data_IF_241385907697
#
_entry.id   IF_241385907697
#
_cell.length_a   1.000
_cell.length_b   1.000
_cell.length_c   1.000
_cell.angle_alpha   90.00
_cell.angle_beta   90.00
_cell.angle_gamma   90.00
#
_symmetry.space_group_name_H-M   'P 1'
#
loop_
_entity.id
_entity.type
_entity.pdbx_description
1 polymer ?
#
# COMPACT_ATOMS: atom_id res chain seq x y z
N UNK A 1 -4.44 27.25 -15.62
CA UNK A 1 -3.58 26.64 -16.75
C UNK A 1 -3.19 25.38 -16.31
N UNK A 2 -3.12 24.21 -17.08
CA UNK A 2 -2.39 22.89 -16.97
C UNK A 2 -1.36 22.64 -17.81
N UNK A 3 -0.09 21.86 -17.08
CA UNK A 3 0.86 21.83 -17.74
C UNK A 3 1.71 20.55 -17.62
N UNK A 4 2.59 19.65 -18.18
CA UNK A 4 3.11 18.68 -17.53
C UNK A 4 4.78 19.25 -17.73
N UNK A 5 4.80 20.19 -17.65
CA UNK A 5 6.36 20.71 -17.66
C UNK A 5 6.55 21.50 -16.16
N UNK A 6 7.45 21.00 -15.49
CA UNK A 6 7.69 20.95 -14.27
C UNK A 6 8.26 22.68 -14.06
N UNK A 7 8.85 22.90 -14.90
CA UNK A 7 9.59 24.25 -15.06
C UNK A 7 8.70 25.08 -15.58
N UNK A 8 8.27 25.42 -16.68
CA UNK A 8 6.46 26.13 -16.24
C UNK A 8 5.93 26.41 -15.51
N UNK A 9 5.12 25.27 -15.43
CA UNK A 9 4.63 25.10 -13.68
C UNK A 9 5.44 26.37 -12.94
N UNK A 10 7.22 26.32 -12.15
CA UNK A 10 7.46 27.04 -11.56
C UNK A 10 7.98 28.21 -11.93
N UNK A 11 7.75 28.78 -12.97
CA UNK A 11 7.72 29.73 -13.74
C UNK A 11 6.80 30.74 -13.72
N UNK A 12 5.47 30.10 -13.82
CA UNK A 12 4.32 30.58 -13.37
C UNK A 12 3.85 30.66 -11.88
N UNK A 13 4.90 29.95 -10.93
CA UNK A 13 4.49 30.10 -9.52
C UNK A 13 5.49 31.56 -9.08
N UNK A 14 6.70 31.71 -9.75
CA UNK A 14 7.51 32.51 -9.33
C UNK A 14 6.89 34.11 -9.78
N UNK A 15 5.88 33.70 -10.87
CA UNK A 15 5.17 34.92 -11.24
C UNK A 15 3.84 35.53 -10.55
N UNK A 16 3.35 34.76 -9.42
CA UNK A 16 2.43 34.99 -8.60
C UNK A 16 1.41 34.18 -8.97
N UNK A 17 1.38 33.38 -9.59
CA UNK A 17 0.37 31.86 -9.82
C UNK A 17 0.41 31.12 -8.75
N UNK A 18 -0.72 30.84 -8.10
CA UNK A 18 -0.94 29.47 -6.57
C UNK A 18 -0.88 27.78 -7.91
N UNK A 19 -0.04 27.22 -7.09
CA UNK A 19 -0.36 25.82 -7.60
C UNK A 19 -0.81 25.19 -6.88
N UNK A 20 -2.14 24.80 -7.44
CA UNK A 20 -3.61 23.59 -7.10
C UNK A 20 -3.36 22.03 -6.74
N UNK A 21 -2.27 21.68 -7.36
CA UNK A 21 -1.25 20.49 -7.23
C UNK A 21 -1.72 19.91 -8.91
N UNK A 22 -1.45 18.70 -8.43
CA UNK A 22 -1.65 17.66 -9.39
C UNK A 22 -3.15 17.19 -9.71
N UNK A 23 -3.24 18.29 -10.76
CA UNK A 23 -4.61 18.04 -11.68
C UNK A 23 -5.29 16.31 -12.45
N UNK A 24 -4.66 15.66 -12.82
CA UNK A 24 -4.62 14.18 -13.51
C UNK A 24 -3.46 13.44 -13.48
N UNK A 25 -3.09 12.32 -13.84
CA UNK A 25 -2.34 11.51 -14.13
C UNK A 25 -2.79 11.52 -16.09
N UNK A 26 -1.58 11.65 -16.67
CA UNK A 26 -1.89 11.06 -18.60
C UNK A 26 -0.88 10.34 -17.95
N UNK A 27 -1.19 9.17 -19.51
CA UNK A 27 -0.39 8.05 -20.17
C UNK A 27 0.49 8.91 -21.24
N UNK A 28 1.64 7.85 -21.06
CA UNK A 28 2.95 7.87 -22.19
C UNK A 28 2.36 8.00 -23.18
N UNK A 29 1.21 7.12 -23.51
CA UNK A 29 0.82 7.05 -24.90
C UNK A 29 -1.22 7.04 -25.13
N UNK A 30 -1.44 7.06 -26.32
CA UNK A 30 -2.99 7.59 -26.45
C UNK A 30 -3.74 8.55 -27.40
N UNK A 31 -4.74 8.79 -27.25
CA UNK A 31 -5.07 10.00 -28.16
C UNK A 31 -4.60 11.37 -28.06
N UNK A 32 -4.34 12.01 -28.65
CA UNK A 32 -3.40 13.52 -28.37
C UNK A 32 -4.30 14.42 -27.53
N UNK A 33 -4.18 14.90 -26.62
CA UNK A 33 -4.50 16.07 -26.32
C UNK A 33 -3.72 17.31 -26.39
N UNK A 34 -4.88 17.67 -27.46
CA UNK A 34 -3.53 19.49 -28.18
C UNK A 34 -3.69 20.68 -27.72
N UNK A 35 -2.69 21.07 -27.13
CA UNK A 35 -2.54 22.36 -26.35
C UNK A 35 -2.63 23.51 -27.44
N UNK A 36 -3.42 24.56 -27.11
CA UNK A 36 -3.41 25.67 -27.95
C UNK A 36 -3.29 27.24 -26.93
N UNK A 37 -2.53 28.05 -27.45
CA UNK A 37 -2.33 29.50 -27.24
C UNK A 37 -3.10 30.52 -27.82
N UNK A 38 -3.77 31.19 -27.32
CA UNK A 38 -4.10 32.18 -27.55
C UNK A 38 -3.75 33.68 -26.70
N UNK A 39 -2.76 34.66 -27.83
CA UNK A 39 -1.91 35.58 -27.30
C UNK A 39 -2.71 36.85 -27.11
N UNK A 40 -3.84 36.82 -27.27
CA UNK A 40 -4.25 37.90 -27.08
C UNK A 40 -5.06 37.88 -25.91
N UNK A 41 -5.27 36.85 -25.05
CA UNK A 41 -6.51 36.86 -24.53
C UNK A 41 -5.47 36.14 -23.13
N UNK A 42 -3.85 35.90 -23.10
CA UNK A 42 -3.07 34.76 -22.41
C UNK A 42 -3.96 33.27 -22.09
N UNK A 43 -4.62 32.67 -23.04
CA UNK A 43 -5.33 31.68 -22.49
C UNK A 43 -5.19 30.47 -23.05
N UNK A 44 -5.07 29.11 -22.73
CA UNK A 44 -4.82 28.09 -23.25
C UNK A 44 -5.78 27.39 -23.40
N UNK A 45 -6.26 26.28 -24.15
CA UNK A 45 -7.09 25.70 -24.75
C UNK A 45 -6.40 24.26 -25.01
N UNK A 46 -6.98 23.13 -24.42
CA UNK A 46 -6.94 21.86 -24.53
C UNK A 46 -8.02 20.77 -25.30
N UNK A 47 -7.65 20.06 -26.38
CA UNK A 47 -8.68 19.40 -26.99
C UNK A 47 -8.49 17.69 -27.50
N UNK A 48 -9.17 17.11 -27.24
CA UNK A 48 -8.74 15.79 -27.94
C UNK A 48 -9.43 16.02 -29.87
N UNK A 49 -10.19 16.70 -29.91
CA UNK A 49 -10.56 16.85 -31.31
C UNK A 49 -9.49 17.94 -32.60
N UNK A 50 -9.26 17.21 -33.01
CA UNK A 50 -8.33 17.51 -34.12
C UNK A 50 -9.16 18.91 -34.93
N UNK A 51 -10.51 18.57 -34.94
CA UNK A 51 -11.25 19.59 -36.04
C UNK A 51 -11.09 20.94 -35.14
N UNK A 52 -11.35 20.68 -33.78
CA UNK A 52 -11.37 21.99 -32.88
C UNK A 52 -9.69 22.86 -33.00
N UNK A 53 -8.80 21.99 -32.95
CA UNK A 53 -7.79 22.87 -32.89
C UNK A 53 -6.91 22.99 -34.10
N UNK A 54 -7.36 22.37 -35.20
CA UNK A 54 -7.25 23.39 -36.45
C UNK A 54 -8.45 24.53 -36.69
N UNK A 55 -9.04 24.73 -36.29
CA UNK A 55 -10.30 25.76 -36.49
C UNK A 55 -9.47 26.93 -35.74
N UNK A 56 -9.32 26.65 -34.20
CA UNK A 56 -8.95 27.38 -33.19
C UNK A 56 -7.46 28.07 -33.99
N UNK A 57 -6.40 27.33 -34.80
CA UNK A 57 -4.97 27.95 -35.79
C UNK A 57 -5.66 28.59 -36.49
N UNK A 58 -6.73 28.26 -37.54
CA UNK A 58 -6.98 29.53 -38.36
C UNK A 58 -7.33 30.49 -38.05
N UNK A 59 -8.03 30.72 -36.52
CA UNK A 59 -8.46 32.04 -36.21
C UNK A 59 -7.39 32.73 -35.41
N UNK A 60 -6.04 32.09 -35.88
CA UNK A 60 -4.43 32.28 -34.94
C UNK A 60 -4.37 32.29 -33.55
N UNK A 61 -5.18 30.91 -33.32
CA UNK A 61 -4.16 30.48 -32.02
C UNK A 61 -3.56 29.97 -32.35
N UNK A 62 -1.72 29.67 -31.27
CA UNK A 62 -0.98 29.32 -31.74
C UNK A 62 -0.85 27.50 -31.19
N UNK A 63 -0.28 26.36 -32.04
CA UNK A 63 -0.44 25.44 -31.90
C UNK A 63 0.87 25.12 -31.05
N UNK A 64 1.15 24.25 -29.71
CA UNK A 64 2.11 24.29 -28.97
C UNK A 64 2.17 22.97 -28.87
N UNK A 65 1.45 21.80 -29.88
CA UNK A 65 2.05 20.59 -29.47
C UNK A 65 0.75 19.60 -28.69
N UNK A 66 1.60 18.91 -28.60
CA UNK A 66 0.83 17.69 -27.58
C UNK A 66 1.19 17.88 -26.26
N UNK A 67 -0.09 18.08 -25.76
CA UNK A 67 0.09 18.53 -24.21
C UNK A 67 0.09 17.23 -23.29
N UNK A 68 -0.61 16.23 -23.33
CA UNK A 68 -0.55 15.05 -23.04
C UNK A 68 -1.48 14.05 -23.62
N UNK A 69 -1.69 12.45 -23.44
CA UNK A 69 -2.27 11.74 -24.23
C UNK A 69 -3.61 11.41 -23.42
N UNK A 70 -4.82 11.23 -23.65
CA UNK A 70 -5.81 10.66 -22.92
C UNK A 70 -5.40 8.98 -22.79
N UNK A 71 -6.05 8.48 -21.28
CA UNK A 71 -5.87 6.99 -21.38
C UNK A 71 -7.17 6.61 -22.25
N UNK A 72 -7.22 4.98 -22.25
CA UNK A 72 -8.37 4.36 -22.56
C UNK A 72 -9.88 4.47 -22.02
N UNK A 73 -10.68 4.69 -22.60
CA UNK A 73 -12.08 5.13 -22.24
C UNK A 73 -13.05 3.97 -21.50
N UNK A 74 -12.19 2.93 -21.21
CA UNK A 74 -12.73 1.24 -20.28
C UNK A 74 -12.09 1.67 -19.24
N UNK A 75 -10.82 2.22 -18.82
CA UNK A 75 -9.71 1.89 -18.11
C UNK A 75 -10.13 3.35 -17.20
N UNK A 76 -9.59 4.12 -17.98
CA UNK A 76 -9.73 5.40 -17.17
C UNK A 76 -10.28 6.11 -16.62
N UNK A 77 -10.01 7.31 -15.91
CA UNK A 77 -11.08 7.96 -15.28
C UNK A 77 -11.12 9.47 -16.38
N UNK A 78 -12.56 9.50 -16.07
CA UNK A 78 -13.14 10.64 -17.04
C UNK A 78 -12.53 12.31 -16.22
N UNK A 79 -12.16 13.28 -17.42
CA UNK A 79 -11.93 14.89 -16.93
C UNK A 79 -13.10 15.47 -17.65
N UNK A 80 -13.91 16.08 -17.01
CA UNK A 80 -15.35 16.45 -17.66
C UNK A 80 -14.96 18.62 -17.99
N UNK A 81 -15.16 18.93 -18.98
CA UNK A 81 -14.97 20.06 -19.38
C UNK A 81 -15.67 20.92 -19.32
N UNK A 82 -16.06 22.59 -18.70
CA UNK A 82 -16.80 23.51 -18.71
C UNK A 82 -16.44 24.69 -19.57
N UNK A 83 -17.35 24.98 -20.05
CA UNK A 83 -16.91 26.77 -20.78
C UNK A 83 -17.50 27.73 -20.00
N UNK A 84 -16.77 29.05 -19.48
CA UNK A 84 -17.62 30.21 -18.92
C UNK A 84 -17.66 30.75 -20.29
N UNK A 85 -18.81 31.38 -20.71
CA UNK A 85 -19.03 32.19 -21.78
C UNK A 85 -18.76 33.89 -21.20
N UNK A 86 -18.63 34.06 -20.30
CA UNK A 86 -18.29 35.42 -19.62
C UNK A 86 -17.44 35.60 -19.15
N UNK A 87 -16.69 34.23 -19.48
CA UNK A 87 -14.85 35.16 -19.14
C UNK A 87 -14.06 35.48 -20.53
N UNK A 88 -13.46 36.37 -19.95
CA UNK A 88 -12.64 37.45 -20.57
C UNK A 88 -11.31 36.69 -21.21
N UNK A 89 -10.59 35.70 -20.46
CA UNK A 89 -9.59 34.84 -20.35
C UNK A 89 -9.67 33.60 -19.28
N UNK A 90 -9.02 32.88 -18.94
CA UNK A 90 -9.81 31.63 -18.61
C UNK A 90 -11.33 30.42 -19.09
N UNK A 91 -11.15 30.84 -20.14
CA UNK A 91 -12.88 30.41 -20.43
C UNK A 91 -12.83 28.68 -19.89
N UNK A 92 -11.93 28.41 -19.83
CA UNK A 92 -12.44 26.38 -19.62
C UNK A 92 -11.65 25.91 -18.53
N UNK A 93 -12.76 25.14 -17.84
CA UNK A 93 -12.19 24.68 -16.25
C UNK A 93 -12.13 22.85 -16.98
N UNK A 94 -11.18 22.13 -16.27
CA UNK A 94 -11.32 20.36 -16.54
C UNK A 94 -10.45 20.10 -15.28
N UNK A 95 -11.58 19.36 -14.95
CA UNK A 95 -11.76 18.78 -13.72
C UNK A 95 -11.77 17.10 -13.55
N UNK A 96 -11.35 16.54 -12.41
CA UNK A 96 -12.03 14.82 -12.56
C UNK A 96 -13.31 14.95 -11.42
N UNK A 97 -13.50 15.91 -10.78
CA UNK A 97 -14.97 16.09 -9.91
C UNK A 97 -16.00 16.40 -10.45
N UNK A 98 -16.88 15.34 -10.57
CA UNK A 98 -18.14 15.70 -11.01
C UNK A 98 -18.92 16.56 -10.21
N UNK A 99 -18.91 16.94 -8.75
CA UNK A 99 -19.29 18.04 -8.09
C UNK A 99 -18.66 19.47 -8.56
N UNK A 100 -17.86 19.43 -8.43
CA UNK A 100 -16.72 20.78 -9.45
C UNK A 100 -17.96 21.37 -10.38
N UNK A 101 -17.42 20.19 -11.88
CA UNK A 101 -18.37 20.14 -12.68
C UNK A 101 -19.90 20.81 -12.74
N UNK A 102 -20.20 20.03 -11.62
CA UNK A 102 -21.84 20.60 -11.07
C UNK A 102 -22.09 21.75 -10.78
N UNK A 103 -20.97 22.42 -10.02
CA UNK A 103 -21.11 23.39 -9.07
C UNK A 103 -20.88 24.78 -10.25
N UNK A 104 -20.03 24.42 -11.08
CA UNK A 104 -19.59 25.65 -12.26
C UNK A 104 -20.84 25.57 -13.78
N UNK A 105 -21.82 24.11 -13.51
CA UNK A 105 -22.62 24.60 -14.55
C UNK A 105 -23.97 25.46 -13.59
N UNK A 106 -24.03 25.33 -12.30
CA UNK A 106 -25.11 25.66 -11.56
C UNK A 106 -25.12 27.12 -11.61
N UNK A 107 -23.64 28.08 -11.43
CA UNK A 107 -23.24 29.31 -11.94
C UNK A 107 -23.23 29.58 -13.21
N UNK A 108 -23.87 29.14 -14.20
CA UNK A 108 -24.05 29.73 -15.72
C UNK A 108 -23.17 29.15 -16.55
N UNK A 109 -21.83 28.18 -16.19
CA UNK A 109 -20.80 27.68 -17.25
C UNK A 109 -21.50 26.49 -18.08
N UNK A 110 -21.26 26.52 -19.00
CA UNK A 110 -21.65 25.48 -20.31
C UNK A 110 -20.99 24.15 -19.93
N UNK A 111 -21.85 23.17 -19.71
CA UNK A 111 -21.07 21.62 -19.75
C UNK A 111 -20.73 21.65 -21.63
N UNK A 112 -19.69 20.94 -21.42
CA UNK A 112 -18.85 20.15 -23.00
C UNK A 112 -18.66 19.19 -22.62
N UNK A 113 -19.15 18.27 -21.43
CA UNK A 113 -18.85 17.00 -21.26
C UNK A 113 -17.72 16.80 -21.00
N UNK A 114 -17.59 15.18 -21.65
CA UNK A 114 -15.83 14.70 -20.88
C UNK A 114 -14.43 15.28 -22.22
N UNK A 115 -13.84 15.92 -21.97
CA UNK A 115 -12.51 16.10 -22.12
C UNK A 115 -11.80 15.30 -23.05
N UNK A 116 -11.50 14.14 -21.92
CA UNK A 116 -10.80 13.36 -22.22
C UNK A 116 -10.26 12.26 -21.03
N UNK A 117 -9.46 11.27 -20.91
CA UNK A 117 -9.46 10.25 -19.65
C UNK A 117 -8.12 10.43 -19.07
N UNK A 118 -8.08 10.75 -17.86
CA UNK A 118 -6.62 10.34 -17.36
C UNK A 118 -6.39 8.85 -16.72
N UNK A 119 -5.25 8.93 -16.03
CA UNK A 119 -4.91 7.47 -15.31
C UNK A 119 -6.03 7.50 -14.23
N UNK A 120 -6.48 6.09 -14.02
CA UNK A 120 -7.33 5.73 -12.82
C UNK A 120 -6.41 5.25 -11.82
N UNK A 121 -6.29 6.04 -10.98
CA UNK A 121 -5.34 5.57 -9.72
C UNK A 121 -5.97 4.81 -8.92
N UNK A 122 -4.58 3.15 -9.30
CA UNK A 122 -5.56 2.17 -8.54
C UNK A 122 -5.20 2.28 -6.81
N UNK A 123 -6.04 1.34 -6.04
CA UNK A 123 -4.91 1.11 -4.61
C UNK A 123 -3.66 0.72 -4.61
N UNK A 124 -2.77 1.10 -3.67
CA UNK A 124 -1.21 0.23 -3.86
C UNK A 124 -1.55 -0.84 -3.40
N UNK A 125 -0.37 -1.85 -4.08
CA UNK A 125 -0.26 -3.39 -3.92
C UNK A 125 0.46 -3.68 -2.69
N UNK A 126 0.19 -4.38 -2.02
CA UNK A 126 1.10 -5.00 -0.79
C UNK A 126 1.21 -6.35 -1.10
N UNK A 127 2.86 -6.95 -1.24
CA UNK A 127 3.22 -8.29 -1.30
C UNK A 127 4.16 -8.76 -0.50
N UNK A 128 4.30 -10.14 -0.23
CA UNK A 128 5.48 -10.55 1.04
C UNK A 128 4.13 -10.71 2.38
N UNK A 129 3.24 -11.03 2.25
CA UNK A 129 2.24 -10.98 3.24
C UNK A 129 1.69 -12.52 2.83
N UNK A 130 2.12 -13.27 4.05
CA UNK A 130 1.01 -14.65 3.97
C UNK A 130 1.28 -15.06 5.12
N UNK A 131 0.73 -16.11 5.60
CA UNK A 131 0.55 -16.79 6.66
C UNK A 131 1.72 -17.57 6.99
N UNK A 132 1.91 -17.44 8.86
CA UNK A 132 3.46 -18.27 9.42
C UNK A 132 3.09 -19.06 10.30
N UNK A 133 3.40 -20.24 10.45
CA UNK A 133 2.96 -21.12 11.55
C UNK A 133 4.60 -21.35 12.50
N UNK A 134 4.69 -21.16 13.95
CA UNK A 134 5.67 -20.92 14.42
C UNK A 134 5.52 -21.74 16.05
N UNK A 135 6.19 -22.38 16.32
CA UNK A 135 6.42 -22.90 17.63
C UNK A 135 6.20 -21.96 18.98
N UNK A 136 6.06 -21.80 20.13
CA UNK A 136 5.95 -20.85 21.29
C UNK A 136 7.45 -21.02 21.53
N UNK A 137 7.96 -19.15 21.56
CA UNK A 137 9.15 -18.95 21.66
C UNK A 137 9.44 -17.66 22.29
N UNK A 138 10.55 -17.03 22.73
CA UNK A 138 10.32 -15.71 23.55
C UNK A 138 10.62 -14.77 22.89
N UNK A 139 11.39 -15.25 21.58
CA UNK A 139 12.08 -14.06 20.77
C UNK A 139 10.62 -13.57 19.30
N UNK A 140 10.37 -12.42 19.23
CA UNK A 140 9.78 -12.13 18.24
C UNK A 140 10.63 -11.88 16.84
N UNK A 141 9.31 -12.01 15.80
CA UNK A 141 9.75 -12.26 14.24
C UNK A 141 9.69 -10.33 14.03
N UNK A 142 10.80 -10.34 13.22
CA UNK A 142 10.36 -9.19 12.33
C UNK A 142 9.41 -9.29 11.20
N UNK A 143 8.28 -8.31 11.50
CA UNK A 143 6.91 -8.99 10.97
C UNK A 143 6.71 -7.88 9.82
N UNK A 144 8.01 -7.56 9.32
CA UNK A 144 8.06 -6.50 8.47
C UNK A 144 8.89 -7.31 7.16
N UNK A 145 9.46 -7.85 7.21
CA UNK A 145 10.68 -8.75 6.56
C UNK A 145 9.42 -9.34 5.48
N UNK A 146 10.24 -8.90 4.03
CA UNK A 146 10.13 -9.45 3.38
C UNK A 146 8.45 -8.93 2.64
N UNK A 147 7.97 -7.99 3.20
CA UNK A 147 6.84 -6.95 3.23
C UNK A 147 7.03 -5.88 2.39
N UNK A 148 6.67 -5.75 1.30
CA UNK A 148 6.81 -4.58 -0.10
C UNK A 148 5.38 -3.70 -0.05
N UNK A 149 5.36 -2.89 -0.40
CA UNK A 149 4.43 -1.64 -1.20
C UNK A 149 4.28 -1.03 -2.21
N UNK A 150 3.99 -1.40 -3.53
CA UNK A 150 4.02 -0.22 -4.40
C UNK A 150 2.94 0.37 -4.90
N UNK A 151 2.67 1.78 -5.17
CA UNK A 151 1.79 2.77 -5.62
C UNK A 151 1.47 1.81 -7.05
N UNK A 152 0.46 2.70 -7.81
CA UNK A 152 -0.07 2.62 -9.20
C UNK A 152 1.11 2.93 -10.14
N UNK A 153 2.16 3.94 -9.56
CA UNK A 153 3.22 4.43 -10.99
C UNK A 153 4.15 3.02 -10.61
N UNK A 154 4.09 2.38 -9.75
CA UNK A 154 5.45 1.36 -9.39
C UNK A 154 6.04 2.15 -8.09
N UNK A 155 5.88 2.98 -7.28
CA UNK A 155 6.78 3.96 -6.53
C UNK A 155 6.57 3.21 -5.08
N UNK A 156 7.83 2.67 -4.30
CA UNK A 156 7.67 2.07 -3.09
C UNK A 156 6.98 3.19 -2.36
N UNK A 157 6.13 2.06 -1.46
CA UNK A 157 5.78 2.35 -0.40
C UNK A 157 6.02 2.58 1.04
N UNK A 158 6.06 3.39 2.04
CA UNK A 158 6.01 2.42 3.16
C UNK A 158 5.05 1.77 3.82
N UNK A 159 5.15 0.89 4.68
CA UNK A 159 4.04 -0.46 5.00
C UNK A 159 4.11 -0.03 6.52
N UNK A 160 3.22 0.23 7.14
CA UNK A 160 2.70 -0.29 8.53
C UNK A 160 1.91 -1.40 9.06
N UNK A 161 2.56 -1.52 10.04
CA UNK A 161 1.89 -2.99 10.46
C UNK A 161 0.83 -2.71 12.12
N UNK A 162 0.14 -3.36 11.96
CA UNK A 162 -0.34 -3.16 13.57
C UNK A 162 -1.11 -4.82 13.61
N UNK A 163 -1.73 -4.64 14.95
CA UNK A 163 -1.86 -6.18 15.81
C UNK A 163 -0.26 -6.57 16.49
N UNK A 164 -0.73 -7.53 17.54
CA UNK A 164 0.19 -7.86 18.36
C UNK A 164 0.04 -9.61 18.44
N UNK A 165 1.24 -10.08 18.54
CA UNK A 165 1.00 -11.25 18.66
C UNK A 165 1.83 -12.08 20.13
N UNK A 166 1.03 -12.68 20.94
CA UNK A 166 2.05 -13.53 22.38
C UNK A 166 2.34 -15.06 21.99
N UNK A 167 3.70 -14.85 21.78
CA UNK A 167 4.74 -15.89 20.84
C UNK A 167 4.51 -17.30 22.09
N UNK A 168 4.09 -16.89 23.43
CA UNK A 168 4.33 -17.74 24.39
C UNK A 168 3.03 -18.49 24.55
N UNK A 169 1.65 -17.92 24.38
CA UNK A 169 0.51 -18.58 24.33
C UNK A 169 0.06 -19.15 22.94
N UNK A 170 -0.25 -20.51 22.36
CA UNK A 170 -0.71 -21.26 21.46
C UNK A 170 -1.92 -20.20 21.35
N UNK A 171 -1.73 -20.24 19.83
CA UNK A 171 -3.14 -19.18 19.27
C UNK A 171 -3.03 -19.01 18.03
N UNK A 172 -3.97 -18.28 17.55
CA UNK A 172 -4.00 -17.47 15.92
C UNK A 172 -3.79 -16.26 16.48
N UNK A 173 -2.58 -15.21 15.94
CA UNK A 173 -2.81 -13.69 15.72
C UNK A 173 -3.03 -13.26 14.78
N UNK A 174 -3.87 -12.34 14.59
CA UNK A 174 -3.70 -11.21 13.52
C UNK A 174 -3.10 -9.95 13.38
N UNK A 175 -2.02 -10.02 12.47
CA UNK A 175 -1.01 -8.52 11.67
C UNK A 175 -1.89 -8.16 11.06
N UNK A 176 -2.14 -6.53 10.51
CA UNK A 176 -3.07 -5.93 9.57
C UNK A 176 -1.86 -4.94 9.29
N UNK A 177 -1.35 -5.06 7.84
CA UNK A 177 -0.75 -4.32 6.90
C UNK A 177 -0.87 -3.47 6.43
N UNK A 178 -0.82 -2.08 6.70
CA UNK A 178 -1.35 -0.55 5.66
C UNK A 178 -0.24 -0.01 5.00
N UNK A 179 -0.65 0.09 3.45
CA UNK A 179 0.21 0.68 2.73
C UNK A 179 -0.67 2.54 2.04
N UNK A 180 -0.21 3.35 2.24
CA UNK A 180 -0.78 4.33 2.16
C UNK A 180 0.22 5.25 0.57
N UNK A 181 -0.49 5.87 -0.33
CA UNK A 181 0.54 6.37 -1.60
C UNK A 181 0.35 8.04 -0.94
N UNK A 182 1.02 8.64 -1.83
CA UNK A 182 0.65 10.38 -1.39
C UNK A 182 -0.55 10.88 -1.72
N UNK A 183 -0.99 10.28 -2.29
CA UNK A 183 -2.74 10.54 -2.71
C UNK A 183 -3.40 10.12 -1.83
N UNK A 184 -3.59 9.74 -0.84
CA UNK A 184 -4.28 8.75 0.01
C UNK A 184 -5.25 7.79 -0.55
N UNK A 185 -4.82 6.92 -1.40
CA UNK A 185 -5.47 5.57 -1.61
C UNK A 185 -4.82 4.57 -0.72
N UNK A 186 -5.59 3.77 0.03
CA UNK A 186 -5.28 3.35 0.99
C UNK A 186 -5.09 1.51 0.52
N UNK A 187 -4.12 0.86 0.96
CA UNK A 187 -4.17 -1.00 0.63
C UNK A 187 -4.07 -1.42 2.06
N UNK A 188 -4.45 -2.31 2.68
CA UNK A 188 -4.86 -3.33 3.29
C UNK A 188 -4.20 -5.03 3.18
N UNK A 189 -3.49 -5.75 3.91
CA UNK A 189 -3.46 -6.72 3.87
C UNK A 189 -3.11 -7.50 5.52
N UNK A 190 -4.16 -8.98 5.33
CA UNK A 190 -3.68 -9.61 6.87
C UNK A 190 -2.39 -10.45 6.92
N UNK A 191 -2.09 -10.90 7.80
CA UNK A 191 -1.04 -11.78 8.04
C UNK A 191 -1.97 -12.54 9.44
N UNK A 192 -2.15 -14.15 9.29
CA UNK A 192 -2.64 -14.99 10.32
C UNK A 192 -1.10 -15.29 11.05
N UNK A 193 -0.71 -15.40 12.17
CA UNK A 193 0.02 -16.41 12.60
C UNK A 193 0.15 -17.02 13.79
N UNK A 194 -0.17 -18.26 13.22
CA UNK A 194 -0.21 -19.59 14.43
C UNK A 194 0.68 -20.09 15.27
N UNK A 195 0.70 -19.42 16.26
CA UNK A 195 1.48 -20.31 17.64
C UNK A 195 0.77 -21.94 17.97
N UNK A 196 1.82 -22.63 17.45
CA UNK A 196 1.83 -23.82 17.94
C UNK A 196 2.08 -24.22 19.37
N UNK A 197 1.29 -25.02 20.11
CA UNK A 197 1.77 -25.53 21.64
C UNK A 197 3.02 -26.25 21.23
N UNK A 198 3.96 -26.07 22.21
CA UNK A 198 5.16 -26.91 22.45
C UNK A 198 5.29 -28.19 23.17
N UNK A 199 5.44 -28.91 22.64
CA UNK A 199 5.31 -30.69 23.65
C UNK A 199 5.37 -30.41 24.95
N UNK A 200 5.28 -30.80 25.89
CA UNK A 200 6.00 -31.14 27.19
C UNK A 200 7.44 -32.36 27.45
N UNK A 201 8.08 -31.89 28.00
CA UNK A 201 9.22 -32.45 28.25
C UNK A 201 8.73 -34.15 28.80
N UNK A 202 9.22 -35.25 28.64
CA UNK A 202 9.14 -36.21 28.72
C UNK A 202 10.09 -37.11 29.62
N UNK A 203 10.13 -37.83 30.70
CA UNK A 203 10.67 -38.23 31.61
C UNK A 203 10.71 -39.62 31.58
N UNK A 204 11.86 -40.50 31.20
CA UNK A 204 11.79 -42.60 30.74
C UNK A 204 12.86 -43.13 31.67
N UNK A 205 12.44 -44.00 31.87
CA UNK A 205 13.41 -44.99 32.97
C UNK A 205 13.06 -44.79 34.40
N UNK A 206 11.60 -44.33 34.41
CA UNK A 206 10.96 -44.38 35.84
C UNK A 206 10.23 -45.42 35.65
N UNK A 207 10.68 -46.64 36.96
CA UNK A 207 9.85 -47.48 37.28
C UNK A 207 9.84 -48.43 38.62
N UNK A 208 8.80 -48.60 39.43
CA UNK A 208 8.88 -48.92 40.71
C UNK A 208 10.20 -50.29 41.36
N UNK A 209 10.90 -50.32 41.13
CA UNK A 209 12.00 -51.05 41.92
C UNK A 209 12.41 -51.98 43.08
N UNK A 210 12.27 -52.89 43.58
CA UNK A 210 12.62 -53.74 44.78
C UNK A 210 13.89 -53.80 44.60
N UNK A 211 14.63 -53.35 46.25
CA UNK A 211 16.16 -53.59 46.49
C UNK A 211 15.89 -54.65 47.45
N UNK A 212 17.09 -55.01 47.62
CA UNK A 212 17.64 -56.32 48.73
C UNK A 212 17.99 -55.21 49.92
N UNK A 213 17.72 -55.13 51.12
CA UNK A 213 18.74 -54.17 52.07
C UNK A 213 19.98 -54.26 51.84
N UNK A 214 20.50 -52.69 51.82
CA UNK A 214 22.30 -53.01 51.56
C UNK A 214 22.62 -51.97 52.65
N UNK A 215 23.80 -51.68 52.44
CA UNK A 215 24.76 -50.40 52.95
C UNK A 215 25.09 -50.14 51.39
N UNK A 216 25.36 -50.04 50.52
CA UNK A 216 25.38 -48.92 49.30
C UNK A 216 23.86 -47.84 48.98
N UNK A 217 24.46 -47.37 47.99
CA UNK A 217 23.70 -45.91 47.94
C UNK A 217 23.37 -46.28 46.85
N UNK A 218 21.56 -46.15 47.32
CA UNK A 218 20.58 -46.05 45.82
C UNK A 218 20.99 -44.87 44.74
N UNK A 219 21.48 -45.22 43.62
CA UNK A 219 21.48 -43.86 42.75
C UNK A 219 20.10 -43.91 42.01
N UNK A 220 19.44 -43.04 42.35
CA UNK A 220 18.08 -42.57 41.59
C UNK A 220 17.95 -41.80 41.08
N UNK A 221 18.91 -41.18 40.14
CA UNK A 221 18.92 -40.91 38.41
C UNK A 221 19.31 -42.18 37.58
N UNK A 222 19.85 -43.00 38.20
CA UNK A 222 20.80 -44.07 37.83
C UNK A 222 19.48 -44.70 35.94
N UNK A 223 19.82 -44.59 34.72
CA UNK A 223 18.71 -44.84 33.92
C UNK A 223 17.67 -44.06 33.45
N UNK A 224 17.50 -42.80 34.57
CA UNK A 224 16.45 -41.93 34.23
C UNK A 224 17.01 -41.04 33.35
N UNK A 225 15.98 -40.42 32.12
CA UNK A 225 16.64 -39.62 30.86
C UNK A 225 15.19 -38.59 30.96
N UNK A 226 15.63 -37.57 31.15
CA UNK A 226 14.74 -36.51 30.83
C UNK A 226 14.79 -35.36 29.52
N UNK A 227 14.09 -35.51 28.21
CA UNK A 227 14.21 -35.11 26.90
C UNK A 227 12.85 -34.15 26.79
N UNK A 228 13.64 -32.80 26.60
CA UNK A 228 12.29 -31.74 25.51
C UNK A 228 11.76 -31.85 24.37
N UNK A 229 10.86 -31.21 24.21
CA UNK A 229 10.01 -31.59 23.07
C UNK A 229 10.95 -31.92 21.60
N UNK A 230 12.36 -31.46 21.35
CA UNK A 230 12.73 -31.60 20.60
C UNK A 230 13.70 -32.76 20.73
N UNK A 231 13.75 -33.51 21.52
CA UNK A 231 14.60 -34.73 22.09
C UNK A 231 15.79 -34.78 22.71
N UNK A 232 16.39 -33.07 22.81
CA UNK A 232 17.11 -33.18 23.43
C UNK A 232 17.03 -33.29 25.04
N UNK A 233 18.24 -34.18 25.48
CA UNK A 233 18.55 -34.67 26.98
C UNK A 233 18.12 -32.85 28.05
N UNK A 234 17.87 -32.85 29.01
CA UNK A 234 17.51 -31.81 29.76
C UNK A 234 17.79 -32.48 31.64
N UNK A 235 18.16 -30.98 32.16
CA UNK A 235 18.83 -31.52 33.97
C UNK A 235 16.98 -31.99 33.99
N UNK A 236 16.84 -32.58 35.43
CA UNK A 236 16.03 -32.46 36.11
C UNK A 236 16.45 -33.09 37.48
N UNK A 237 15.10 -33.09 38.60
CA UNK A 237 15.99 -33.23 39.80
C UNK A 237 15.01 -34.15 40.22
N UNK A 238 15.65 -34.92 41.46
CA UNK A 238 15.08 -35.97 42.41
C UNK A 238 14.72 -35.42 43.59
N UNK A 239 13.87 -35.20 43.88
CA UNK A 239 13.30 -35.33 45.64
C UNK A 239 13.02 -36.51 46.42
N UNK A 240 13.80 -36.37 47.59
CA UNK A 240 13.37 -38.03 48.53
C UNK A 240 14.81 -38.12 48.56
N UNK A 241 14.90 -39.15 49.48
CA UNK A 241 16.19 -40.06 49.79
C UNK A 241 15.87 -41.93 50.17
N UNK A 242 16.27 -42.50 49.58
CA UNK A 242 16.27 -44.00 49.55
C UNK A 242 16.80 -44.59 51.06
N UNK A 243 16.25 -44.75 51.95
CA UNK A 243 17.29 -45.11 52.91
C UNK A 243 17.43 -47.02 52.92
N UNK A 244 18.73 -47.46 52.43
CA UNK A 244 18.72 -48.78 51.60
C UNK A 244 19.11 -50.07 53.06
N UNK A 245 19.22 -49.43 53.83
CA UNK A 245 19.81 -50.27 55.27
C UNK A 245 18.47 -50.42 56.03
N UNK A 246 17.26 -50.10 55.93
CA UNK A 246 15.74 -50.45 56.79
C UNK A 246 15.01 -50.74 55.36
#
# INVERSE_FOLDING_TARGET
MYTKDGTEKQNLVNVGWKYEGIGWYAPTEGSSVYRLYNSNAGDHHYTLSKKEKDNLVKVGWKYEGIGWYSADTTTGEKLYRAYNPNARAGSHNYTRSWEEQSSLIKVGWKDEGIAWYGIKQANPTITGVSDTVLNQTTESIDSLKGVKATDFLGKTLKVTVSGEINYKVAGTYTLTYTAVDSYGNKATKTRKVTVKAVANPTITGVSDTTISQTTAAFDAKKGIVAKDSTGKEISYQVSGEVNTKK
#
